data_IF_168538720792
#
_entry.id   IF_168538720792
#
_cell.length_a   1.000
_cell.length_b   1.000
_cell.length_c   1.000
_cell.angle_alpha   90.00
_cell.angle_beta   90.00
_cell.angle_gamma   90.00
#
_symmetry.space_group_name_H-M   'P 1'
#
loop_
_entity.id
_entity.type
_entity.pdbx_description
1 polymer ?
#
# COMPACT_ATOMS: atom_id res chain seq x y z
N UNK A 1 40.62 42.72 33.23
CA UNK A 1 39.25 43.58 32.71
C UNK A 1 39.01 43.76 31.15
N UNK A 2 37.98 43.26 30.99
CA UNK A 2 37.63 43.84 29.76
C UNK A 2 38.00 42.71 28.30
N UNK A 3 37.16 41.98 27.70
CA UNK A 3 35.70 41.73 27.17
C UNK A 3 35.22 40.65 27.07
N UNK A 4 34.06 40.27 28.01
CA UNK A 4 33.04 39.72 27.61
C UNK A 4 32.26 40.34 26.72
N UNK A 5 32.11 39.63 25.89
CA UNK A 5 30.76 39.39 24.97
C UNK A 5 29.93 38.45 24.20
N UNK A 6 29.43 37.68 23.61
CA UNK A 6 28.55 37.34 22.71
C UNK A 6 28.94 36.21 21.50
N UNK A 7 27.98 34.92 21.34
CA UNK A 7 26.55 34.47 21.53
C UNK A 7 26.32 33.40 20.46
N UNK A 8 25.45 32.47 21.40
CA UNK A 8 24.83 31.44 20.13
C UNK A 8 24.73 31.31 18.80
N UNK A 9 25.79 30.42 18.69
CA UNK A 9 24.39 29.39 17.36
C UNK A 9 24.98 27.82 17.70
N UNK A 10 24.18 27.71 18.79
CA UNK A 10 22.76 26.63 17.99
C UNK A 10 23.27 25.32 17.11
N UNK A 11 22.87 24.65 17.67
CA UNK A 11 22.72 23.11 17.33
C UNK A 11 22.77 22.73 15.95
N UNK A 12 24.22 22.24 15.59
CA UNK A 12 24.31 21.49 13.81
C UNK A 12 23.60 19.85 14.92
N UNK A 13 22.36 20.11 14.56
CA UNK A 13 22.02 18.30 14.73
C UNK A 13 21.67 17.92 13.22
N UNK A 14 22.73 16.87 13.10
CA UNK A 14 21.99 16.36 11.24
C UNK A 14 20.54 16.17 11.05
N UNK A 15 19.90 16.75 10.15
CA UNK A 15 18.92 16.42 9.26
C UNK A 15 18.79 14.74 9.23
N UNK A 16 18.35 13.73 9.46
CA UNK A 16 18.30 12.81 9.24
C UNK A 16 16.61 12.68 8.91
N UNK A 17 17.14 13.13 7.14
CA UNK A 17 15.53 12.94 6.47
C UNK A 17 15.60 11.30 6.04
N UNK A 18 14.81 10.70 7.04
CA UNK A 18 14.51 9.66 6.57
C UNK A 18 13.46 9.75 5.53
N UNK A 19 13.54 9.22 4.35
CA UNK A 19 12.93 8.73 3.24
C UNK A 19 11.84 7.89 3.70
N UNK A 20 11.26 7.92 4.29
CA UNK A 20 10.07 7.32 4.08
C UNK A 20 9.78 6.94 2.75
N UNK A 21 10.02 6.07 1.89
CA UNK A 21 10.14 5.79 0.87
C UNK A 21 9.04 5.19 0.37
N UNK A 22 7.88 5.80 -0.72
CA UNK A 22 6.63 5.57 -1.25
C UNK A 22 7.39 4.08 -1.88
N UNK A 23 7.09 2.83 -1.05
CA UNK A 23 7.47 1.30 -1.85
C UNK A 23 5.99 1.12 -2.15
N UNK A 24 6.04 0.69 -3.53
CA UNK A 24 4.92 0.07 -3.95
C UNK A 24 4.27 -1.49 -3.02
N UNK A 25 3.57 -1.24 -2.66
CA UNK A 25 2.54 -2.61 -1.93
C UNK A 25 1.86 -3.37 -2.42
N UNK A 26 1.60 -4.49 -2.38
CA UNK A 26 0.34 -5.63 -2.86
C UNK A 26 -0.10 -5.78 -1.90
N UNK A 27 -2.00 -5.74 -2.43
CA UNK A 27 -2.92 -6.15 -1.88
C UNK A 27 -3.42 -7.35 -2.20
N UNK A 28 -3.61 -8.54 -1.25
CA UNK A 28 -4.88 -9.53 -1.47
C UNK A 28 -5.99 -8.73 -0.76
N UNK A 29 -7.32 -9.14 -2.31
CA UNK A 29 -8.28 -8.43 -1.74
C UNK A 29 -9.46 -9.89 -2.06
N UNK A 30 -10.62 -10.23 -1.09
CA UNK A 30 -10.97 -11.00 -1.36
C UNK A 30 -13.11 -10.13 -1.52
N UNK A 31 -12.82 -10.73 -3.07
CA UNK A 31 -14.12 -9.92 -3.93
C UNK A 31 -15.18 -10.59 -3.98
N UNK A 32 -16.49 -10.68 -3.03
CA UNK A 32 -17.49 -11.35 -3.05
C UNK A 32 -18.59 -10.68 -3.92
N UNK A 33 -19.65 -11.83 -4.71
CA UNK A 33 -20.44 -11.52 -5.37
C UNK A 33 -19.70 -11.16 -6.99
N UNK A 34 -19.01 -12.21 -7.36
CA UNK A 34 -18.56 -12.25 -8.52
C UNK A 34 -18.92 -13.58 -9.58
N UNK A 35 -20.20 -13.53 -9.48
CA UNK A 35 -20.82 -15.19 -10.24
C UNK A 35 -21.21 -14.63 -11.37
N UNK A 36 -20.67 -14.03 -12.10
CA UNK A 36 -21.21 -13.57 -13.52
C UNK A 36 -19.97 -13.44 -14.48
N UNK A 37 -19.92 -13.52 -15.45
CA UNK A 37 -19.17 -13.93 -16.59
C UNK A 37 -18.23 -12.54 -16.54
N UNK A 38 -19.12 -11.59 -16.66
CA UNK A 38 -18.69 -10.00 -17.12
C UNK A 38 -18.42 -9.35 -15.54
N UNK A 39 -18.72 -10.23 -14.51
CA UNK A 39 -17.86 -9.46 -12.73
C UNK A 39 -16.65 -9.04 -13.08
N UNK A 40 -15.96 -10.25 -12.92
CA UNK A 40 -13.93 -9.78 -12.48
C UNK A 40 -13.97 -8.99 -13.24
N UNK A 41 -13.91 -9.11 -15.03
CA UNK A 41 -13.38 -7.61 -15.59
C UNK A 41 -13.83 -6.54 -15.11
N UNK A 42 -15.31 -6.13 -14.83
CA UNK A 42 -15.37 -4.96 -14.04
C UNK A 42 -14.61 -4.64 -12.72
N UNK A 43 -14.77 -5.80 -12.02
CA UNK A 43 -13.66 -5.44 -10.87
C UNK A 43 -12.29 -4.78 -11.25
N UNK A 44 -12.06 -5.68 -12.33
CA UNK A 44 -10.39 -5.13 -12.23
C UNK A 44 -10.09 -3.94 -13.14
N UNK A 45 -11.30 -3.37 -14.25
CA UNK A 45 -11.49 -2.40 -14.47
C UNK A 45 -11.63 -0.94 -13.31
N UNK A 46 -12.44 -1.77 -12.57
CA UNK A 46 -12.64 -0.46 -11.40
C UNK A 46 -11.42 -0.07 -10.60
N UNK A 47 -10.47 -1.05 -10.18
CA UNK A 47 -9.83 -1.15 -9.42
C UNK A 47 -8.28 -0.57 -10.14
N UNK A 48 -8.17 -0.81 -11.56
CA UNK A 48 -7.08 -0.34 -12.32
C UNK A 48 -7.60 1.24 -12.81
N UNK A 49 -8.43 1.80 -12.38
CA UNK A 49 -8.99 3.29 -12.93
C UNK A 49 -8.48 4.15 -11.66
N UNK A 50 -8.01 3.52 -10.27
CA UNK A 50 -7.59 4.29 -9.13
C UNK A 50 -6.38 4.48 -9.55
N UNK A 51 -6.29 6.09 -8.94
CA UNK A 51 -5.10 6.98 -9.00
C UNK A 51 -4.28 6.55 -7.96
N UNK A 52 -2.30 5.65 -8.43
CA UNK A 52 -1.84 4.98 -7.34
C UNK A 52 -1.91 3.20 -7.98
N UNK A 53 -2.72 2.92 -8.95
CA UNK A 53 -2.85 1.22 -8.83
C UNK A 53 -1.88 1.28 -9.59
N UNK A 54 -1.01 0.46 -9.62
CA UNK A 54 0.18 -0.06 -10.94
C UNK A 54 -0.58 -1.74 -11.26
N UNK A 55 -0.71 -2.46 -10.65
CA UNK A 55 -1.01 -3.63 -11.58
C UNK A 55 -2.60 -4.16 -10.69
N UNK A 56 -3.08 -4.59 -11.54
CA UNK A 56 -4.59 -5.87 -11.08
C UNK A 56 -4.38 -7.07 -11.59
N UNK A 57 -4.45 -8.19 -10.84
CA UNK A 57 -4.68 -9.29 -11.00
C UNK A 57 -6.06 -10.01 -10.11
N UNK A 58 -7.08 -10.35 -10.97
CA UNK A 58 -8.23 -10.63 -10.40
C UNK A 58 -8.20 -12.57 -10.93
N UNK A 59 -8.61 -13.42 -9.62
CA UNK A 59 -8.45 -14.89 -9.50
C UNK A 59 -9.94 -15.20 -9.42
N UNK A 60 -10.93 -15.95 -10.20
CA UNK A 60 -12.44 -16.28 -9.97
C UNK A 60 -12.17 -17.93 -9.70
N UNK A 61 -12.99 -17.46 -8.31
CA UNK A 61 -13.33 -19.13 -7.95
C UNK A 61 -14.53 -19.41 -7.52
N UNK A 62 -15.44 -19.65 -8.32
CA UNK A 62 -17.12 -20.19 -7.26
C UNK A 62 -18.08 -19.40 -6.93
N UNK A 63 -17.91 -18.11 -7.82
CA UNK A 63 -18.55 -17.18 -7.41
C UNK A 63 -17.98 -16.15 -6.42
N UNK A 64 -16.66 -16.14 -5.95
CA UNK A 64 -16.08 -15.28 -5.30
C UNK A 64 -14.60 -15.18 -6.04
N UNK A 65 -13.86 -14.15 -5.98
CA UNK A 65 -12.65 -13.23 -6.83
C UNK A 65 -11.66 -12.99 -5.82
N UNK A 66 -10.49 -13.50 -5.79
CA UNK A 66 -8.96 -12.79 -5.28
C UNK A 66 -8.56 -12.20 -5.93
N UNK A 67 -8.31 -10.87 -6.01
CA UNK A 67 -8.12 -9.64 -6.13
C UNK A 67 -6.57 -9.39 -5.44
N UNK A 68 -5.55 -9.53 -6.58
CA UNK A 68 -4.25 -8.62 -6.06
C UNK A 68 -4.02 -7.63 -6.95
N UNK A 69 -3.45 -6.57 -5.89
CA UNK A 69 -3.65 -5.11 -6.22
C UNK A 69 -2.23 -4.65 -6.21
N UNK A 70 -1.41 -4.34 -6.92
CA UNK A 70 -0.30 -3.81 -6.49
C UNK A 70 -0.33 -1.83 -6.68
N UNK A 71 -0.12 -1.27 -5.56
CA UNK A 71 -0.59 0.42 -5.68
C UNK A 71 0.78 0.98 -4.65
N UNK A 72 0.70 2.44 -5.15
CA UNK A 72 1.29 2.89 -4.19
C UNK A 72 0.61 3.64 -2.75
N UNK A 73 1.26 3.13 -1.77
CA UNK A 73 0.98 3.63 -0.30
C UNK A 73 0.58 4.85 0.09
N UNK A 74 1.21 6.15 -0.74
CA UNK A 74 1.39 7.32 -0.83
C UNK A 74 0.15 7.67 -1.16
N UNK A 75 -0.77 6.81 -2.32
CA UNK A 75 -1.37 7.82 -3.37
C UNK A 75 -2.36 6.84 -3.00
N UNK A 76 -3.33 5.71 -2.46
CA UNK A 76 -3.94 4.62 -2.14
C UNK A 76 -3.75 3.90 -1.25
N UNK A 77 -5.04 3.65 -0.70
CA UNK A 77 -4.63 2.53 0.44
C UNK A 77 -5.62 1.38 0.45
N UNK A 78 -4.87 0.14 0.68
CA UNK A 78 -5.86 -1.14 1.03
C UNK A 78 -7.43 -1.43 0.75
N UNK A 79 -7.84 -0.69 2.33
CA UNK A 79 -9.20 0.23 2.54
C UNK A 79 -10.15 0.68 1.45
N UNK A 80 -8.83 1.87 0.71
CA UNK A 80 -9.69 2.40 -0.18
C UNK A 80 -10.05 1.84 -1.61
N UNK A 81 -8.83 0.85 -1.58
CA UNK A 81 -9.18 -0.04 -3.15
C UNK A 81 -10.44 -0.93 -2.31
N UNK A 82 -10.46 -1.33 -0.77
CA UNK A 82 -11.90 -1.97 -0.46
C UNK A 82 -13.15 -1.68 -0.74
N UNK A 83 -12.90 -0.48 -0.30
CA UNK A 83 -14.24 0.79 -0.16
C UNK A 83 -14.54 1.26 -2.05
N UNK A 84 -13.70 1.21 -2.63
CA UNK A 84 -14.08 1.51 -4.22
C UNK A 84 -14.57 0.25 -5.07
N UNK A 85 -14.34 -0.82 -4.80
CA UNK A 85 -15.35 -2.31 -5.13
C UNK A 85 -16.74 -2.47 -4.58
N UNK A 86 -16.15 -2.14 -3.22
CA UNK A 86 -17.78 -2.26 -2.40
C UNK A 86 -18.73 -1.19 -3.06
N UNK A 87 -18.71 0.07 -3.34
CA UNK A 87 -19.15 0.80 -4.09
C UNK A 87 -19.84 0.96 -5.37
N UNK A 88 -19.06 -0.20 -5.87
CA UNK A 88 -19.39 -0.63 -7.50
C UNK A 88 -20.23 -2.25 -7.12
N UNK A 89 -20.89 -2.51 -6.33
CA UNK A 89 -21.76 -3.31 -5.90
C UNK A 89 -20.79 -4.59 -5.66
N UNK A 90 -19.49 -4.88 -5.84
CA UNK A 90 -18.19 -5.92 -5.38
C UNK A 90 -17.61 -5.73 -3.99
N UNK A 91 -18.55 -6.01 -2.94
CA UNK A 91 -18.06 -6.24 -1.55
C UNK A 91 -17.04 -6.97 -1.20
N UNK A 92 -16.17 -6.20 -0.65
CA UNK A 92 -14.89 -7.13 -1.03
C UNK A 92 -13.78 -6.57 0.44
N UNK A 93 -12.86 -7.55 1.11
CA UNK A 93 -12.96 -7.28 2.35
C UNK A 93 -10.93 -7.66 2.05
N UNK A 94 -10.30 -7.20 2.49
CA UNK A 94 -8.06 -7.36 2.52
C UNK A 94 -8.27 -8.10 3.69
N UNK A 95 -7.37 -9.22 2.58
CA UNK A 95 -6.67 -10.44 3.38
C UNK A 95 -5.70 -10.03 4.19
N UNK A 96 -4.58 -9.72 3.24
CA UNK A 96 -3.57 -8.98 3.04
C UNK A 96 -2.71 -8.09 2.48
N UNK A 97 -1.66 -7.40 3.46
CA UNK A 97 -1.07 -6.14 2.27
C UNK A 97 0.15 -6.69 3.02
N UNK A 98 1.48 -6.68 1.71
CA UNK A 98 2.56 -6.82 1.60
C UNK A 98 3.39 -5.55 1.08
N UNK A 99 4.09 -5.17 1.81
CA UNK A 99 5.84 -4.58 0.90
C UNK A 99 6.08 -4.94 0.28
N UNK A 100 6.72 -4.81 -0.80
CA UNK A 100 7.23 -5.05 -1.94
C UNK A 100 8.84 -5.01 -1.13
N UNK A 101 8.98 -4.47 0.20
CA UNK A 101 9.97 -3.76 0.87
C UNK A 101 10.56 -4.56 2.25
N UNK A 102 9.55 -5.55 2.53
CA UNK A 102 9.80 -6.51 3.92
C UNK A 102 10.77 -7.00 4.03
N UNK A 103 10.98 -7.88 2.50
CA UNK A 103 11.31 -8.87 2.69
C UNK A 103 12.93 -8.93 1.95
N UNK A 104 13.65 -7.49 2.71
CA UNK A 104 14.92 -7.47 2.95
C UNK A 104 15.57 -7.36 4.18
N UNK A 105 14.41 -6.94 5.97
CA UNK A 105 14.58 -6.66 6.51
C UNK A 105 13.97 -7.81 7.58
N UNK A 106 13.99 -9.33 7.26
CA UNK A 106 13.77 -10.22 8.05
C UNK A 106 15.03 -11.27 8.34
N UNK A 107 16.15 -11.11 7.47
CA UNK A 107 17.27 -11.96 7.32
C UNK A 107 18.88 -11.29 7.90
N UNK A 108 18.81 -10.49 8.48
CA UNK A 108 20.05 -10.13 9.31
C UNK A 108 19.89 -10.40 11.12
N UNK A 109 20.65 -11.69 11.30
CA UNK A 109 21.19 -11.78 12.85
C UNK A 109 20.49 -12.31 13.41
N UNK A 110 19.71 -13.26 13.51
CA UNK A 110 19.69 -14.24 15.30
C UNK A 110 20.70 -14.69 15.31
N UNK A 111 21.87 -13.17 16.32
CA UNK A 111 23.41 -13.77 17.28
C UNK A 111 22.79 -14.31 18.27
N UNK A 112 22.27 -15.04 19.01
CA UNK A 112 22.82 -15.70 20.42
C UNK A 112 22.65 -16.92 20.93
#
# INVERSE_FOLDING_TARGET
MKTLLRATFAASILISASAASAAPRTAILDVQNVSCVTCAPIVKKTLSRLTGVTQVAVVEHGGAATATVTFDDDKITAEALSQATTGAGYPSSVKEVRNASADTTGSTAQAR
#
